data_IF_621790007499
#
_entry.id   IF_621790007499
#
_cell.length_a   1.000
_cell.length_b   1.000
_cell.length_c   1.000
_cell.angle_alpha   90.00
_cell.angle_beta   90.00
_cell.angle_gamma   90.00
#
_symmetry.space_group_name_H-M   'P 1'
#
loop_
_entity.id
_entity.type
_entity.pdbx_description
1 polymer ?
#
# COMPACT_ATOMS: atom_id res chain seq x y z
N UNK A 1 -9.27 -16.16 4.90
CA UNK A 1 -8.80 -14.51 5.56
C UNK A 1 -8.59 -13.67 4.11
N UNK A 2 -9.01 -12.62 3.77
CA UNK A 2 -9.51 -11.62 3.28
C UNK A 2 -8.97 -9.99 3.82
N UNK A 3 -7.93 -9.84 4.43
CA UNK A 3 -7.41 -9.23 5.06
C UNK A 3 -6.70 -8.25 3.80
N UNK A 4 -7.53 -7.08 3.16
CA UNK A 4 -6.62 -6.05 2.37
C UNK A 4 -5.53 -5.29 2.82
N UNK A 5 -4.68 -5.01 2.31
CA UNK A 5 -4.10 -3.85 2.83
C UNK A 5 -5.04 -2.72 3.52
N UNK A 6 -4.44 -2.79 4.46
CA UNK A 6 -5.56 -0.81 5.47
C UNK A 6 -4.25 -0.60 5.60
N UNK A 7 -4.53 0.79 6.36
CA UNK A 7 -3.30 1.82 7.20
C UNK A 7 -2.90 1.23 8.43
N UNK A 8 -3.97 -0.02 9.20
CA UNK A 8 -3.34 -0.70 10.42
C UNK A 8 -2.67 -1.55 9.90
N UNK A 9 -2.88 -2.52 9.00
CA UNK A 9 -1.70 -3.48 8.42
C UNK A 9 0.00 -2.64 8.15
N UNK A 10 -0.15 -1.05 6.79
CA UNK A 10 1.13 -0.88 7.31
C UNK A 10 1.56 -0.65 8.71
N UNK A 11 0.85 -0.01 9.36
CA UNK A 11 1.34 0.36 10.68
C UNK A 11 2.38 -0.95 11.27
N UNK A 12 1.59 -2.09 11.57
CA UNK A 12 2.10 -3.54 12.10
C UNK A 12 3.03 -3.94 10.93
N UNK A 13 3.32 -3.87 9.73
CA UNK A 13 4.52 -4.13 9.06
C UNK A 13 5.50 -3.22 9.10
N UNK A 14 5.37 -1.89 10.06
CA UNK A 14 6.70 -1.70 10.09
C UNK A 14 7.30 -1.20 11.37
N UNK A 15 6.48 -1.97 12.36
CA UNK A 15 6.88 -3.08 13.56
C UNK A 15 8.02 -3.60 13.51
N UNK A 16 7.50 -4.59 12.47
CA UNK A 16 8.58 -5.51 12.26
C UNK A 16 9.70 -5.11 11.36
N UNK A 17 9.92 -4.08 11.03
CA UNK A 17 11.03 -3.13 10.67
C UNK A 17 11.97 -2.89 12.01
N UNK A 18 13.34 -3.62 12.03
CA UNK A 18 13.84 -3.25 13.32
C UNK A 18 14.59 -2.07 13.06
N UNK A 19 14.41 -0.62 13.59
CA UNK A 19 14.99 0.71 13.25
C UNK A 19 13.85 1.32 12.78
N UNK A 20 12.76 1.54 12.52
CA UNK A 20 11.79 2.08 11.92
C UNK A 20 11.96 3.60 12.22
N UNK A 21 12.38 3.91 13.68
CA UNK A 21 12.16 5.41 14.30
C UNK A 21 12.02 6.67 13.36
N UNK A 22 12.89 6.33 12.41
CA UNK A 22 13.26 8.03 11.38
C UNK A 22 12.04 7.30 10.24
N UNK A 23 11.02 6.37 10.20
CA UNK A 23 10.13 6.05 8.82
C UNK A 23 9.42 6.89 8.72
N UNK A 24 9.11 7.97 8.18
CA UNK A 24 7.78 8.77 7.86
C UNK A 24 6.91 8.48 6.60
N UNK A 25 7.47 7.49 5.63
CA UNK A 25 6.56 7.13 4.97
C UNK A 25 6.83 6.07 3.88
N UNK A 26 6.00 5.08 4.21
CA UNK A 26 5.48 4.21 3.73
C UNK A 26 5.22 3.85 1.69
N UNK A 27 5.53 3.30 1.13
CA UNK A 27 5.00 2.83 -0.38
C UNK A 27 4.73 1.32 -0.41
N UNK A 28 3.47 1.45 -0.63
CA UNK A 28 2.98 -0.02 -1.19
C UNK A 28 2.60 0.27 -2.54
N UNK A 29 2.92 -1.08 -3.22
CA UNK A 29 3.03 -1.32 -4.44
C UNK A 29 1.95 -2.10 -5.13
N UNK A 30 0.97 -2.32 -5.64
CA UNK A 30 0.23 -3.16 -5.97
C UNK A 30 0.24 -3.74 -7.81
N UNK A 31 0.76 -4.53 -8.46
CA UNK A 31 0.60 -4.93 -9.86
C UNK A 31 -1.32 -5.54 -10.25
N UNK A 32 -1.49 -4.72 -11.75
CA UNK A 32 -2.52 -5.32 -12.12
C UNK A 32 -2.83 -6.52 -12.50
N UNK A 33 -1.95 -7.54 -12.58
CA UNK A 33 -1.85 -8.86 -12.78
C UNK A 33 -2.47 -9.60 -11.75
N UNK A 34 -2.03 -9.45 -10.17
CA UNK A 34 -3.08 -9.96 -9.15
C UNK A 34 -4.01 -10.29 -9.24
N UNK A 35 -4.67 -11.43 -8.84
CA UNK A 35 -5.69 -12.36 -9.07
C UNK A 35 -6.86 -10.62 -8.31
N UNK A 36 -6.77 -10.72 -7.55
CA UNK A 36 -7.48 -9.77 -6.85
C UNK A 36 -6.85 -8.27 -6.79
N UNK A 37 -6.02 -7.93 -7.37
CA UNK A 37 -5.54 -6.54 -7.70
C UNK A 37 -6.70 -5.62 -8.04
N UNK A 38 -7.32 -5.79 -8.68
CA UNK A 38 -8.91 -4.58 -8.27
C UNK A 38 -9.29 -4.17 -6.83
N UNK A 39 -9.76 -5.00 -6.25
CA UNK A 39 -10.14 -4.74 -4.79
C UNK A 39 -9.13 -4.48 -4.17
N UNK A 40 -7.80 -4.68 -3.98
CA UNK A 40 -6.45 -3.89 -3.69
C UNK A 40 -6.77 -2.74 -3.92
N UNK A 41 -6.03 -2.46 -5.00
CA UNK A 41 -6.27 -1.26 -5.46
C UNK A 41 -7.28 -0.05 -5.33
N UNK A 42 -8.24 -0.53 -5.11
CA UNK A 42 -9.77 0.02 -4.84
C UNK A 42 -9.46 0.39 -3.03
N UNK A 43 -9.30 -0.53 -2.41
CA UNK A 43 -9.24 -0.48 -1.04
C UNK A 43 -7.83 0.75 -0.85
N UNK A 44 -6.66 0.20 -1.41
CA UNK A 44 -5.74 0.96 -1.08
C UNK A 44 -6.44 2.45 -1.39
N UNK A 45 -7.01 2.95 -2.56
CA UNK A 45 -6.93 4.24 -3.12
C UNK A 45 -8.11 5.10 -1.84
N UNK A 46 -8.84 4.14 -0.90
CA UNK A 46 -9.15 4.73 0.50
C UNK A 46 -8.66 5.28 1.31
N UNK A 47 -7.29 4.29 1.83
CA UNK A 47 -6.75 4.61 2.58
C UNK A 47 -5.54 5.10 2.40
N UNK A 48 -4.49 5.33 1.28
CA UNK A 48 -3.63 6.03 1.14
C UNK A 48 -3.86 7.95 1.38
N UNK A 49 -2.68 8.23 1.41
CA UNK A 49 -2.59 9.68 1.28
C UNK A 49 -2.25 10.11 0.15
N UNK A 50 -1.68 9.43 -0.79
CA UNK A 50 -1.38 9.89 -2.03
C UNK A 50 -1.07 8.28 -3.08
N UNK A 51 -1.49 8.33 -4.18
CA UNK A 51 -1.52 7.37 -4.77
C UNK A 51 -1.49 7.55 -6.61
N UNK A 52 -0.32 6.72 -7.08
CA UNK A 52 -0.48 7.17 -8.73
C UNK A 52 -0.03 5.77 -9.62
N UNK A 53 -0.54 5.66 -10.53
CA UNK A 53 -0.34 4.27 -11.72
C UNK A 53 1.01 4.72 -13.01
N UNK A 54 1.50 3.49 -12.62
CA UNK A 54 2.79 3.36 -13.66
C UNK A 54 2.43 2.70 -14.81
N UNK A 55 3.17 2.96 -16.02
CA UNK A 55 2.95 2.06 -17.02
C UNK A 55 1.59 1.65 -17.61
N UNK A 56 0.82 2.98 -17.45
CA UNK A 56 -0.66 2.65 -18.19
C UNK A 56 -1.15 1.82 -17.77
N UNK A 57 -1.34 1.79 -16.20
CA UNK A 57 -2.38 1.17 -14.90
C UNK A 57 -1.44 -0.12 -14.87
N UNK A 58 -0.14 -0.41 -15.15
CA UNK A 58 0.42 -1.61 -14.76
C UNK A 58 0.74 -1.88 -13.41
N UNK A 59 0.91 -0.97 -12.73
CA UNK A 59 1.58 -1.10 -11.19
C UNK A 59 0.60 0.49 -10.71
N UNK A 60 0.45 -0.05 -9.48
CA UNK A 60 -0.20 1.08 -8.62
C UNK A 60 0.86 1.27 -7.12
N UNK A 61 0.92 2.38 -7.28
CA UNK A 61 1.84 2.93 -6.26
C UNK A 61 1.35 3.67 -4.85
N UNK A 62 1.13 3.53 -3.70
CA UNK A 62 0.07 4.13 -2.66
C UNK A 62 1.64 4.94 -1.98
N UNK A 63 1.01 5.84 -1.21
CA UNK A 63 2.29 6.51 0.02
C UNK A 63 1.31 6.64 1.12
N UNK A 64 1.48 6.30 1.97
CA UNK A 64 1.55 6.56 3.78
C UNK A 64 2.32 6.93 4.19
N UNK A 65 1.67 8.14 4.96
CA UNK A 65 2.23 9.50 5.61
C UNK A 65 1.66 8.41 7.00
N UNK A 66 3.14 8.42 7.97
CA UNK A 66 2.87 7.82 9.28
C UNK A 66 3.19 8.68 10.42
#
# INVERSE_FOLDING_TARGET
>A
MNESPTRNIAEQALESVPQHGDVTTLFFLVNNYWWDAPRIIETAKTTANDWRSLGDGQIYLFRYDL
#
